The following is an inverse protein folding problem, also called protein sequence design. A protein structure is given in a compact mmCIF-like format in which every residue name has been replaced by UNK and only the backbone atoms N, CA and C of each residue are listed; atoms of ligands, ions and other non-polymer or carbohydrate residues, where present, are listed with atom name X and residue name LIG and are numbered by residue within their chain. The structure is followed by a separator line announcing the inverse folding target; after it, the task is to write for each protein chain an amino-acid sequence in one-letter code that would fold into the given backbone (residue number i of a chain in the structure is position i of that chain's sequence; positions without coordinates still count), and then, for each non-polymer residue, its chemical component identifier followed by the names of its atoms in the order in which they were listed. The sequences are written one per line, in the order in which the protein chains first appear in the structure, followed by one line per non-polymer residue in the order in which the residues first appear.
data_IF_498556818794
#
_entry.id   IF_498556818794
#
_cell.length_a   1.000
_cell.length_b   1.000
_cell.length_c   1.000
_cell.angle_alpha   90.00
_cell.angle_beta   90.00
_cell.angle_gamma   90.00
#
_symmetry.space_group_name_H-M   'P 1'
#
loop_
_entity.id
_entity.type
_entity.pdbx_description
1 polymer ?
#
# COMPACT_ATOMS: atom_id res chain seq x y z
N UNK A 1 4.73 -18.58 -29.48
CA UNK A 1 4.14 -17.62 -28.84
C UNK A 1 3.30 -18.44 -27.99
N UNK A 2 3.56 -19.12 -27.00
CA UNK A 2 2.62 -20.41 -26.32
C UNK A 2 3.57 -21.11 -24.81
N UNK A 3 3.97 -19.98 -24.14
CA UNK A 3 4.28 -20.34 -22.62
C UNK A 3 4.24 -19.30 -21.20
N UNK A 4 3.21 -18.64 -21.52
CA UNK A 4 3.39 -17.66 -20.31
C UNK A 4 1.59 -17.78 -19.76
N UNK A 5 0.96 -18.60 -20.21
CA UNK A 5 -0.43 -18.84 -20.01
C UNK A 5 -0.53 -19.75 -18.68
N UNK A 6 0.72 -20.67 -19.20
CA UNK A 6 0.86 -22.32 -17.54
C UNK A 6 1.05 -21.59 -16.39
N UNK A 7 1.96 -20.38 -16.78
CA UNK A 7 2.69 -19.83 -15.13
C UNK A 7 1.42 -19.46 -14.08
N UNK A 8 0.71 -18.49 -14.32
CA UNK A 8 -0.42 -17.80 -13.42
C UNK A 8 -1.43 -18.73 -13.19
N UNK A 9 -1.48 -19.50 -13.32
CA UNK A 9 -2.99 -20.64 -13.37
C UNK A 9 -2.09 -21.66 -12.15
N UNK A 10 -1.23 -22.02 -12.23
CA UNK A 10 -0.25 -23.01 -11.57
C UNK A 10 -0.13 -22.50 -9.81
N UNK A 11 -0.15 -20.81 -10.29
CA UNK A 11 -0.06 -20.49 -8.35
C UNK A 11 -0.88 -20.08 -8.09
N UNK A 12 -2.30 -20.03 -8.42
CA UNK A 12 -3.85 -19.77 -8.00
C UNK A 12 -4.01 -21.12 -7.78
N UNK A 13 -3.44 -22.42 -7.40
CA UNK A 13 -3.84 -23.56 -6.92
C UNK A 13 -2.79 -23.86 -6.16
N UNK A 14 -1.34 -22.89 -5.90
CA UNK A 14 -0.28 -23.34 -4.98
C UNK A 14 -0.55 -23.52 -3.69
N UNK A 15 0.23 -24.00 -2.56
CA UNK A 15 -0.29 -23.95 -1.27
C UNK A 15 0.01 -23.01 -0.76
N UNK A 16 -0.55 -22.04 0.05
CA UNK A 16 -0.21 -20.48 0.42
C UNK A 16 1.59 -20.37 0.78
N UNK A 17 2.28 -20.80 1.18
CA UNK A 17 3.36 -20.66 1.91
C UNK A 17 4.56 -20.77 0.26
N UNK A 18 3.62 -21.59 -0.53
CA UNK A 18 5.00 -21.75 -1.97
C UNK A 18 4.53 -20.43 -2.51
N UNK A 19 2.91 -20.04 -2.74
CA UNK A 19 3.02 -18.72 -2.73
C UNK A 19 3.76 -17.49 -2.20
N UNK A 20 3.77 -17.45 -1.10
CA UNK A 20 4.12 -16.45 -0.75
C UNK A 20 6.09 -16.62 -0.51
N UNK A 21 6.73 -17.71 -0.60
CA UNK A 21 8.36 -18.06 -0.84
C UNK A 21 8.47 -17.60 -2.61
N UNK A 22 7.51 -18.01 -3.45
CA UNK A 22 7.64 -17.43 -4.92
C UNK A 22 7.64 -16.07 -4.72
N UNK A 23 6.58 -15.27 -3.78
CA UNK A 23 6.73 -13.62 -3.63
C UNK A 23 7.63 -12.70 -3.09
N UNK A 24 8.09 -13.59 -2.26
CA UNK A 24 9.75 -13.66 -1.34
C UNK A 24 10.92 -13.36 -2.50
N UNK A 25 11.36 -14.29 -3.17
CA UNK A 25 12.31 -14.93 -3.95
C UNK A 25 12.31 -13.64 -5.58
N UNK A 26 10.98 -13.69 -5.73
CA UNK A 26 10.48 -12.53 -7.00
C UNK A 26 11.18 -11.11 -6.29
N UNK A 27 10.76 -10.29 -4.78
CA UNK A 27 11.12 -9.33 -4.90
C UNK A 27 12.51 -9.41 -3.73
N UNK A 28 13.23 -10.00 -3.67
CA UNK A 28 14.79 -10.28 -3.45
C UNK A 28 15.37 -9.99 -4.90
N UNK A 29 15.08 -10.77 -5.47
CA UNK A 29 15.61 -10.71 -7.23
C UNK A 29 15.48 -9.03 -8.39
N UNK A 30 14.26 -8.86 -7.66
CA UNK A 30 13.80 -7.07 -7.88
C UNK A 30 14.49 -6.20 -6.88
N UNK A 31 15.17 -6.24 -5.98
CA UNK A 31 14.97 -4.99 -4.87
C UNK A 31 16.54 -5.88 -4.36
N UNK A 32 17.36 -5.51 -5.02
CA UNK A 32 18.83 -5.76 -4.59
C UNK A 32 19.53 -5.20 -4.10
N UNK A 33 20.29 -5.75 -2.74
CA UNK A 33 21.08 -4.86 -1.32
C UNK A 33 19.94 -4.88 -0.17
N UNK A 34 18.96 -5.18 -0.46
CA UNK A 34 17.56 -4.30 0.31
C UNK A 34 17.18 -5.73 1.33
N UNK A 35 17.56 -7.29 1.25
CA UNK A 35 17.43 -8.01 2.47
C UNK A 35 16.09 -7.72 3.58
N UNK A 36 16.84 -7.02 4.27
CA UNK A 36 15.73 -6.37 5.30
C UNK A 36 15.03 -6.27 5.35
N UNK A 37 14.52 -4.85 4.49
CA UNK A 37 13.42 -4.47 3.70
C UNK A 37 12.47 -5.35 2.91
N UNK A 38 12.93 -6.41 2.17
CA UNK A 38 12.22 -7.11 1.51
C UNK A 38 11.19 -7.56 3.02
N UNK A 39 12.45 -8.18 3.65
CA UNK A 39 11.75 -9.53 4.50
C UNK A 39 10.54 -8.41 5.97
N UNK A 40 10.55 -7.58 5.95
CA UNK A 40 10.07 -6.62 6.72
C UNK A 40 8.69 -6.01 6.48
N UNK A 41 8.76 -5.74 4.95
CA UNK A 41 7.07 -5.40 4.23
C UNK A 41 6.74 -7.30 3.63
N UNK A 42 7.36 -8.05 3.71
CA UNK A 42 6.76 -9.56 3.37
C UNK A 42 6.03 -9.48 5.15
N UNK A 43 6.62 -9.54 6.21
CA UNK A 43 6.02 -9.95 7.53
C UNK A 43 4.34 -8.82 7.91
N UNK A 44 4.91 -7.27 7.25
CA UNK A 44 4.00 -6.57 7.52
C UNK A 44 2.62 -7.27 6.47
N UNK A 45 2.90 -7.38 4.98
CA UNK A 45 1.77 -8.11 4.47
C UNK A 45 0.90 -8.96 5.15
N UNK A 46 1.67 -10.15 5.89
CA UNK A 46 1.02 -11.38 6.48
C UNK A 46 0.14 -11.04 7.89
N UNK A 47 0.79 -9.89 8.89
CA UNK A 47 0.89 -9.61 9.70
C UNK A 47 -0.54 -8.14 9.44
N UNK A 48 -1.63 -7.94 7.80
CA UNK A 48 -1.70 -7.55 7.74
C UNK A 48 -1.38 -5.55 8.58
N UNK A 49 -0.45 -5.40 8.67
CA UNK A 49 -0.15 -4.25 9.41
C UNK A 49 0.66 -2.90 8.70
N UNK A 50 1.67 -2.48 9.69
CA UNK A 50 2.33 -1.06 8.85
C UNK A 50 3.65 -1.22 9.23
N UNK A 51 4.60 -1.03 8.40
CA UNK A 51 5.95 -0.66 8.29
C UNK A 51 6.54 0.66 8.63
N UNK A 52 7.08 1.29 9.51
CA UNK A 52 8.11 2.18 9.79
C UNK A 52 9.32 1.37 9.11
N UNK A 53 9.64 2.70 7.90
CA UNK A 53 11.31 2.46 7.59
C UNK A 53 11.47 3.99 7.85
N UNK A 54 12.68 4.21 8.10
CA UNK A 54 13.67 5.37 9.01
C UNK A 54 14.90 4.81 8.22
N UNK A 55 15.72 6.01 7.84
CA UNK A 55 16.72 6.41 6.90
C UNK A 55 16.30 7.36 5.75
N UNK A 56 17.88 7.06 5.00
CA UNK A 56 18.07 8.47 4.62
C UNK A 56 16.99 8.09 2.80
N UNK A 57 16.01 9.00 2.73
CA UNK A 57 15.28 8.60 1.24
C UNK A 57 16.38 8.31 0.36
N UNK A 58 15.11 7.42 -0.49
CA UNK A 58 16.09 6.73 -1.22
C UNK A 58 15.23 5.98 -2.61
N UNK A 59 15.59 6.18 -3.55
CA UNK A 59 15.18 4.97 -4.54
C UNK A 59 14.32 3.95 -4.17
N UNK A 60 15.51 2.76 -3.50
CA UNK A 60 15.04 1.75 -3.00
C UNK A 60 13.70 1.40 -2.31
N UNK A 61 13.01 1.89 -1.61
CA UNK A 61 12.18 2.10 -0.48
C UNK A 61 11.21 2.07 -1.86
N UNK A 62 10.91 3.21 -2.43
CA UNK A 62 10.33 3.23 -3.31
C UNK A 62 9.99 2.19 -4.61
N UNK A 63 11.01 1.20 -4.80
CA UNK A 63 11.40 0.36 -5.81
C UNK A 63 10.48 -0.99 -5.00
N UNK A 64 11.06 -1.04 -3.91
CA UNK A 64 10.28 -2.22 -2.84
C UNK A 64 9.11 -2.43 -3.03
N UNK A 65 8.60 -1.32 -2.15
CA UNK A 65 6.91 -1.34 -1.97
C UNK A 65 6.22 -1.69 -3.59
N UNK A 66 6.80 -0.56 -4.61
CA UNK A 66 6.36 -0.56 -5.97
C UNK A 66 6.28 -2.53 -6.58
N UNK A 67 7.47 -2.72 -6.56
CA UNK A 67 7.69 -3.89 -6.79
C UNK A 67 6.62 -5.44 -5.95
N UNK A 68 6.50 -5.22 -4.74
CA UNK A 68 5.75 -5.94 -4.09
C UNK A 68 4.19 -5.63 -4.71
N UNK A 69 4.11 -4.37 -4.98
CA UNK A 69 2.55 -4.21 -5.24
C UNK A 69 2.21 -4.87 -6.69
N UNK A 70 3.24 -4.78 -7.43
CA UNK A 70 2.96 -5.40 -8.66
C UNK A 70 2.78 -6.82 -9.14
N UNK A 71 3.56 -7.75 -7.60
CA UNK A 71 3.45 -8.97 -7.43
C UNK A 71 2.41 -9.77 -6.98
N UNK A 72 1.49 -8.41 -6.15
CA UNK A 72 0.33 -8.85 -5.52
C UNK A 72 -0.67 -8.60 -6.31
N UNK A 73 -0.95 -7.76 -7.29
CA UNK A 73 -1.53 -7.42 -8.26
C UNK A 73 -2.64 -6.16 -7.53
N UNK A 74 -1.69 -5.29 -6.63
CA UNK A 74 -2.56 -4.41 -5.83
C UNK A 74 -2.40 -3.29 -6.27
N UNK A 75 -3.43 -1.99 -5.96
CA UNK A 75 -3.29 -1.00 -5.90
C UNK A 75 -1.73 0.05 -5.03
N UNK A 76 -1.01 0.59 -5.77
CA UNK A 76 -0.19 1.22 -5.16
C UNK A 76 -0.49 2.52 -5.56
N UNK A 77 -0.10 3.50 -4.23
CA UNK A 77 -0.13 4.92 -3.91
C UNK A 77 1.19 5.09 -3.07
N UNK A 78 1.52 6.81 -3.76
CA UNK A 78 2.67 7.41 -3.04
C UNK A 78 2.13 8.63 -2.88
N UNK A 79 2.33 8.80 -1.48
CA UNK A 79 2.08 10.07 -0.42
C UNK A 79 3.46 10.74 -0.36
N UNK A 80 3.51 12.08 -0.71
CA UNK A 80 4.28 12.24 -0.81
C UNK A 80 4.07 13.95 0.37
N UNK A 81 4.50 14.06 1.55
CA UNK A 81 3.70 15.01 2.77
C UNK A 81 4.94 16.00 2.78
N UNK A 82 3.82 16.70 2.65
CA UNK A 82 4.10 18.59 2.83
C UNK A 82 3.79 18.94 3.38
N UNK A 83 4.23 20.72 3.90
CA UNK A 83 3.43 21.57 5.27
C UNK A 83 1.94 21.82 4.74
N UNK A 84 1.77 22.23 3.39
CA UNK A 84 0.43 22.62 3.31
C UNK A 84 -0.67 21.08 2.65
N UNK A 85 -0.23 20.01 2.90
CA UNK A 85 -0.94 18.75 3.04
C UNK A 85 -2.47 18.85 4.32
N UNK A 86 -3.84 18.52 3.78
CA UNK A 86 -4.77 18.81 4.42
C UNK A 86 -4.88 17.38 5.21
N UNK A 87 -5.57 16.82 6.29
CA UNK A 87 -6.39 15.62 6.57
C UNK A 87 -7.27 15.00 5.17
N UNK A 88 -7.53 16.27 4.76
CA UNK A 88 -8.45 15.30 3.62
C UNK A 88 -8.32 14.42 2.36
N UNK A 89 -7.07 15.27 2.48
CA UNK A 89 -6.02 15.01 1.17
C UNK A 89 -6.01 13.44 1.37
N UNK A 90 -5.92 12.89 2.37
CA UNK A 90 -5.63 11.53 3.27
C UNK A 90 -6.28 10.92 2.81
N UNK A 91 -7.68 11.22 3.55
CA UNK A 91 -8.66 10.61 3.69
C UNK A 91 -9.85 10.50 3.28
N UNK A 92 -10.07 11.39 2.05
CA UNK A 92 -11.26 11.59 1.04
C UNK A 92 -11.98 12.54 1.80
N UNK A 93 -12.97 12.80 0.71
CA UNK A 93 -14.10 13.90 0.90
C UNK A 93 -14.71 13.24 0.11
N UNK A 94 -16.53 14.31 0.39
CA UNK A 94 -17.66 14.40 0.02
C UNK A 94 -17.55 15.02 -0.65
N UNK A 95 -18.68 14.73 -1.76
CA UNK A 95 -18.61 15.21 -3.16
C UNK A 95 -19.98 15.38 -3.58
N UNK A 96 -20.76 16.69 -3.71
CA UNK A 96 -22.10 17.04 -4.02
C UNK A 96 -22.19 16.51 -5.44
N UNK A 97 -23.16 15.69 -5.69
CA UNK A 97 -23.04 15.33 -7.08
C UNK A 97 -24.64 15.66 -7.28
N UNK A 98 -24.74 16.90 -8.25
CA UNK A 98 -25.52 18.02 -8.90
C UNK A 98 -26.93 17.53 -9.44
N UNK A 99 -26.44 16.21 -10.78
CA UNK A 99 -27.28 15.57 -11.09
C UNK A 99 -28.32 14.74 -10.21
N UNK A 100 -27.87 14.44 -9.27
CA UNK A 100 -28.85 13.38 -7.98
C UNK A 100 -29.02 13.82 -6.97
N UNK A 101 -28.66 14.92 -6.69
CA UNK A 101 -28.66 15.53 -5.49
C UNK A 101 -28.53 15.57 -3.95
N UNK A 102 -27.35 14.48 -4.57
CA UNK A 102 -26.89 13.04 -3.23
C UNK A 102 -25.04 13.55 -3.48
N UNK A 103 -24.88 13.44 -1.74
CA UNK A 103 -23.26 13.61 -1.41
C UNK A 103 -22.48 12.45 -1.44
N UNK A 104 -21.71 11.67 -2.34
CA UNK A 104 -20.39 10.80 -2.30
C UNK A 104 -19.42 11.18 -1.73
N UNK A 105 -18.85 9.97 -0.98
CA UNK A 105 -17.97 10.07 -0.01
C UNK A 105 -16.75 9.70 -1.38
N UNK A 106 -15.85 10.37 -1.38
CA UNK A 106 -14.51 10.58 -2.59
C UNK A 106 -13.56 9.18 -1.45
N UNK A 107 -13.28 8.30 -1.59
CA UNK A 107 -11.83 8.15 -0.77
C UNK A 107 -10.43 8.33 -1.13
N UNK A 108 -9.46 8.63 0.06
CA UNK A 108 -8.58 9.18 -0.57
C UNK A 108 -7.29 8.33 -0.35
N UNK A 109 -6.16 8.34 -0.74
CA UNK A 109 -5.26 7.72 -0.73
C UNK A 109 -4.83 6.57 0.09
N UNK A 110 -5.02 7.11 1.40
CA UNK A 110 -5.25 6.29 2.96
C UNK A 110 -5.88 4.44 2.54
N UNK A 111 -6.83 4.57 1.38
CA UNK A 111 -7.46 3.70 1.38
C UNK A 111 -6.71 2.55 0.21
N UNK A 112 -6.26 3.04 -0.40
CA UNK A 112 -5.63 2.13 -1.31
C UNK A 112 -4.53 0.59 -1.01
N UNK A 113 -4.50 -0.10 -1.55
CA UNK A 113 -4.31 -1.41 -0.68
C UNK A 113 -2.85 -1.35 -0.23
N UNK A 114 -1.82 -0.90 -0.78
CA UNK A 114 -0.45 -0.39 -0.50
C UNK A 114 -0.37 0.84 -0.86
N UNK A 115 0.28 1.52 0.61
CA UNK A 115 0.24 2.83 0.27
C UNK A 115 2.10 3.39 0.70
N UNK A 116 2.75 3.82 0.37
CA UNK A 116 3.97 4.41 0.42
C UNK A 116 3.89 5.85 1.16
N UNK A 117 3.87 6.34 2.60
CA UNK A 117 4.08 7.21 3.23
C UNK A 117 5.23 8.09 3.25
N UNK A 118 5.61 9.08 2.17
CA UNK A 118 7.07 9.59 2.11
C UNK A 118 7.38 11.11 2.97
N UNK A 119 8.52 11.41 3.80
CA UNK A 119 9.01 12.62 4.58
C UNK A 119 7.60 13.20 5.37
N UNK A 120 7.09 11.70 5.90
CA UNK A 120 5.75 11.96 6.97
C UNK A 120 6.09 13.65 7.98
N UNK A 121 7.29 13.34 8.74
CA UNK A 121 8.00 14.26 9.59
C UNK A 121 7.48 15.67 8.81
N UNK A 122 7.40 16.10 7.37
CA UNK A 122 6.96 17.39 6.77
C UNK A 122 5.94 17.68 6.70
N UNK A 123 4.15 16.87 6.88
CA UNK A 123 3.11 17.28 7.37
C UNK A 123 3.11 18.39 8.05
N UNK A 124 1.81 18.95 8.39
CA UNK A 124 1.72 19.82 9.64
C UNK A 124 0.79 18.78 10.72
N UNK A 125 1.12 19.11 12.16
CA UNK A 125 0.49 18.05 13.04
C UNK A 125 -0.57 17.27 13.09
N UNK A 126 -1.71 18.18 12.39
CA UNK A 126 -3.42 17.81 11.87
C UNK A 126 -3.13 16.47 11.15
N UNK A 127 -2.39 16.88 10.14
CA UNK A 127 -2.24 15.62 9.24
C UNK A 127 -1.16 14.00 10.16
N UNK A 128 -0.61 14.46 10.67
CA UNK A 128 0.38 13.88 11.66
C UNK A 128 -0.58 12.84 11.89
N UNK A 129 -1.22 13.54 13.11
CA UNK A 129 -2.16 13.18 13.86
C UNK A 129 -3.45 12.13 13.43
N UNK A 130 -3.85 13.13 11.90
CA UNK A 130 -5.59 12.10 11.58
C UNK A 130 -4.76 10.87 10.70
N UNK A 131 -3.22 10.81 9.92
CA UNK A 131 -2.95 9.10 9.70
C UNK A 131 -3.21 8.08 10.72
N UNK A 132 -3.00 7.98 11.68
CA UNK A 132 -3.47 6.78 12.42
C UNK A 132 -5.09 6.05 12.56
N UNK A 133 -5.79 7.31 12.88
CA UNK A 133 -7.06 7.08 12.41
C UNK A 133 -7.75 6.57 11.33
N UNK A 134 -7.10 7.06 10.04
CA UNK A 134 -7.48 6.92 9.14
C UNK A 134 -7.48 5.53 8.66
N UNK A 135 -6.15 4.87 8.92
CA UNK A 135 -5.68 3.87 9.27
C UNK A 135 -6.33 2.43 9.49
N UNK A 136 -6.81 2.81 11.03
CA UNK A 136 -7.71 2.23 11.80
C UNK A 136 -8.90 2.20 11.30
N UNK A 137 -9.59 3.08 10.37
CA UNK A 137 -11.15 3.13 9.56
C UNK A 137 -10.83 2.78 8.37
N UNK A 138 -9.72 2.11 8.03
CA UNK A 138 -9.16 1.12 6.59
C UNK A 138 -9.55 -0.27 7.27
N UNK A 139 -8.81 -0.38 8.25
CA UNK A 139 -8.60 -1.88 8.79
C UNK A 139 -10.10 -2.13 9.01
N UNK A 140 -11.01 -1.67 10.07
CA UNK A 140 -12.34 -1.64 10.37
C UNK A 140 -13.23 -2.14 9.18
N UNK A 141 -13.16 -1.33 8.09
CA UNK A 141 -13.91 -1.57 6.73
C UNK A 141 -13.46 -2.10 5.91
N UNK A 142 -12.43 -2.91 5.87
CA UNK A 142 -12.17 -4.36 5.26
C UNK A 142 -13.17 -5.63 5.95
N UNK A 143 -12.88 -5.47 7.09
CA UNK A 143 -13.20 -6.39 8.29
C UNK A 143 -14.87 -6.56 8.12
N UNK A 144 -15.58 -5.52 7.85
CA UNK A 144 -17.45 -5.34 7.66
C UNK A 144 -17.97 -5.57 6.24
N UNK A 145 -17.01 -6.15 5.30
CA UNK A 145 -17.23 -6.38 3.78
C UNK A 145 -17.80 -7.92 3.34
N UNK A 146 -17.08 -8.83 4.72
CA UNK A 146 -17.25 -10.12 4.84
C UNK A 146 -18.99 -10.69 5.47
#
# INVERSE_FOLDING_TARGET
MLRETASSTHLAQAPPHEVFAAIAAALDARVVGQHALTQRLLIALLCDGHVLVEGVPGLAKTTAVKTLAELLEADFHRIQFTPDLLPADLTGTEVFRAETGTFEFRPGPVFRSLVLADEINRAPAKVQSALPEAIDRKSTRLNSSH
#
